data_IF_569857272113
#
_entry.id   IF_569857272113
#
_cell.length_a   1.000
_cell.length_b   1.000
_cell.length_c   1.000
_cell.angle_alpha   90.00
_cell.angle_beta   90.00
_cell.angle_gamma   90.00
#
_symmetry.space_group_name_H-M   'P 1'
#
loop_
_entity.id
_entity.type
_entity.pdbx_description
1 polymer ?
#
# COMPACT_ATOMS: atom_id res chain seq x y z
N UNK A 1 17.43 -36.73 -16.96
CA UNK A 1 16.07 -35.46 -16.01
C UNK A 1 16.47 -34.29 -15.71
N UNK A 2 15.82 -33.52 -16.31
CA UNK A 2 16.91 -31.66 -16.14
C UNK A 2 16.19 -31.27 -14.88
N UNK A 3 16.66 -30.95 -14.08
CA UNK A 3 16.21 -30.10 -12.83
C UNK A 3 15.48 -28.49 -13.54
N UNK A 4 14.42 -28.65 -13.23
CA UNK A 4 14.36 -27.19 -13.88
C UNK A 4 14.36 -26.49 -12.24
N UNK A 5 15.25 -25.31 -12.63
CA UNK A 5 15.53 -24.31 -11.30
C UNK A 5 13.95 -23.40 -11.58
N UNK A 6 12.77 -23.84 -10.85
CA UNK A 6 11.63 -23.15 -10.74
C UNK A 6 11.67 -21.83 -9.87
N UNK A 7 12.64 -21.38 -9.18
CA UNK A 7 12.72 -20.19 -8.74
C UNK A 7 12.84 -19.10 -9.77
N UNK A 8 14.17 -19.42 -10.79
CA UNK A 8 14.86 -18.97 -11.64
C UNK A 8 13.58 -18.84 -12.93
N UNK A 9 12.73 -20.10 -13.13
CA UNK A 9 11.48 -19.55 -13.73
C UNK A 9 10.37 -18.63 -13.69
N UNK A 10 10.05 -18.55 -12.01
CA UNK A 10 9.38 -17.88 -11.68
C UNK A 10 9.85 -16.54 -11.46
N UNK A 11 10.90 -16.18 -11.25
CA UNK A 11 11.75 -14.58 -11.44
C UNK A 11 11.72 -14.63 -13.09
N UNK A 12 12.00 -15.28 -13.84
CA UNK A 12 12.39 -14.77 -15.18
C UNK A 12 10.89 -15.12 -16.17
N UNK A 13 9.41 -15.51 -15.58
CA UNK A 13 8.37 -15.91 -15.46
C UNK A 13 7.67 -14.08 -15.37
N UNK A 14 7.81 -13.84 -14.50
CA UNK A 14 7.46 -12.71 -13.42
C UNK A 14 7.98 -11.25 -13.91
N UNK A 15 9.39 -11.32 -14.40
CA UNK A 15 9.82 -10.22 -15.20
C UNK A 15 9.63 -10.51 -16.82
N UNK A 16 9.44 -11.43 -17.26
CA UNK A 16 9.10 -11.20 -18.92
C UNK A 16 7.44 -11.01 -18.75
N UNK A 17 6.54 -11.79 -17.77
CA UNK A 17 5.39 -11.13 -17.59
C UNK A 17 5.17 -9.73 -17.70
N UNK A 18 5.34 -9.60 -16.49
CA UNK A 18 5.60 -8.05 -16.01
C UNK A 18 5.97 -6.66 -17.49
N UNK A 19 7.40 -7.49 -17.67
CA UNK A 19 7.85 -6.25 -18.77
C UNK A 19 7.21 -7.06 -20.12
N UNK A 20 6.86 -7.50 -20.68
CA UNK A 20 5.63 -7.45 -21.59
C UNK A 20 4.70 -7.19 -21.92
N UNK A 21 4.07 -7.58 -20.83
CA UNK A 21 2.53 -7.05 -20.68
C UNK A 21 2.18 -5.50 -20.54
N UNK A 22 3.41 -5.44 -20.03
CA UNK A 22 3.62 -3.52 -19.33
C UNK A 22 4.03 -3.01 -20.87
N UNK A 23 4.93 -3.12 -21.27
CA UNK A 23 5.88 -2.97 -22.56
C UNK A 23 5.14 -3.07 -23.74
N UNK A 24 4.56 -3.90 -23.53
CA UNK A 24 3.62 -4.29 -25.10
C UNK A 24 2.31 -3.64 -25.52
N UNK A 25 1.90 -3.21 -23.74
CA UNK A 25 0.43 -2.14 -24.28
C UNK A 25 -0.46 -2.84 -24.23
N UNK A 26 -0.11 -4.61 -24.23
CA UNK A 26 -1.83 -5.23 -25.12
C UNK A 26 -2.71 -5.26 -23.35
N UNK A 27 -2.26 -4.62 -22.52
CA UNK A 27 -3.44 -4.20 -21.17
C UNK A 27 -3.88 -2.90 -20.77
N UNK A 28 -5.33 -2.29 -20.63
CA UNK A 28 -5.77 -1.04 -19.99
C UNK A 28 -4.19 -0.50 -19.09
N UNK A 29 -3.97 0.81 -19.40
CA UNK A 29 -3.14 1.61 -18.94
C UNK A 29 -3.47 1.95 -17.36
N UNK A 30 -2.45 2.15 -16.62
CA UNK A 30 -3.24 3.27 -15.63
C UNK A 30 -3.33 4.88 -15.53
N UNK A 31 -4.35 5.06 -15.48
CA UNK A 31 -4.50 6.85 -15.54
C UNK A 31 -5.53 6.69 -16.96
N UNK A 32 -5.92 5.74 -17.20
CA UNK A 32 -6.41 6.24 -18.66
C UNK A 32 -7.72 7.68 -18.64
N UNK A 33 -8.03 7.73 -17.85
CA UNK A 33 -8.84 8.17 -17.42
C UNK A 33 -8.56 9.96 -16.61
N UNK A 34 -6.85 10.23 -17.01
CA UNK A 34 -6.17 11.35 -16.99
C UNK A 34 -6.11 11.91 -15.62
N UNK A 35 -5.93 13.16 -14.95
CA UNK A 35 -5.69 13.27 -13.55
C UNK A 35 -6.59 13.25 -12.57
N UNK A 36 -8.08 13.46 -13.06
CA UNK A 36 -9.16 13.17 -11.97
C UNK A 36 -9.78 14.56 -11.50
N UNK A 37 -9.58 15.59 -12.44
CA UNK A 37 -10.11 16.96 -11.96
C UNK A 37 -10.03 17.98 -10.60
N UNK A 38 -11.37 18.10 -10.48
CA UNK A 38 -11.64 18.59 -9.05
C UNK A 38 -11.11 17.47 -7.37
N UNK A 39 -10.98 16.20 -7.89
CA UNK A 39 -11.05 15.49 -6.97
C UNK A 39 -9.61 15.29 -6.71
N UNK A 40 -8.84 15.67 -7.83
CA UNK A 40 -7.09 15.60 -7.39
C UNK A 40 -7.17 16.93 -6.69
N UNK A 41 -7.67 17.99 -7.44
CA UNK A 41 -7.75 19.79 -6.72
C UNK A 41 -7.66 19.36 -4.95
N UNK A 42 -8.68 19.01 -4.81
CA UNK A 42 -9.59 18.16 -3.41
C UNK A 42 -8.49 18.05 -2.68
N UNK A 43 -8.01 16.76 -3.18
CA UNK A 43 -6.30 15.81 -2.36
C UNK A 43 -5.48 16.82 -2.37
N UNK A 44 -5.04 17.53 -3.16
CA UNK A 44 -3.90 18.52 -2.93
C UNK A 44 -3.98 19.59 -2.18
N UNK A 45 -5.33 20.09 -1.68
CA UNK A 45 -5.55 21.18 -1.16
C UNK A 45 -5.63 20.15 0.27
N UNK A 46 -6.16 19.33 0.80
CA UNK A 46 -6.39 18.48 1.76
C UNK A 46 -4.48 17.99 2.53
N UNK A 47 -4.01 18.02 1.52
CA UNK A 47 -2.29 17.09 1.91
C UNK A 47 -1.97 18.68 2.29
N UNK A 48 -2.02 19.89 1.59
CA UNK A 48 -1.35 20.99 2.27
C UNK A 48 -1.74 21.27 3.73
N UNK A 49 -2.75 20.85 3.89
CA UNK A 49 -3.50 21.26 5.25
C UNK A 49 -3.25 20.19 6.44
N UNK A 50 -2.58 18.86 5.96
CA UNK A 50 -2.07 18.00 6.79
C UNK A 50 -0.72 18.15 7.06
N UNK A 51 0.08 19.10 6.26
CA UNK A 51 1.23 19.16 6.43
C UNK A 51 1.95 20.74 6.69
N UNK A 52 1.03 21.31 7.51
CA UNK A 52 1.75 22.93 7.78
C UNK A 52 2.49 22.22 8.97
N UNK A 53 3.86 23.48 9.43
CA UNK A 53 4.95 23.29 9.82
C UNK A 53 4.41 22.88 11.29
N UNK A 54 3.13 22.91 11.72
CA UNK A 54 2.09 23.11 12.93
C UNK A 54 3.02 21.52 14.11
N UNK A 55 3.34 21.79 15.11
CA UNK A 55 3.44 20.22 15.86
C UNK A 55 2.49 18.93 15.61
N UNK A 56 2.86 18.12 15.51
CA UNK A 56 2.25 16.69 15.70
C UNK A 56 0.27 17.03 16.30
N UNK A 57 -0.31 17.20 15.39
CA UNK A 57 -1.61 17.07 15.29
C UNK A 57 -1.73 15.38 15.48
N UNK A 58 -2.03 14.85 16.57
CA UNK A 58 -2.38 13.58 17.34
C UNK A 58 -4.03 13.96 16.69
N UNK A 59 -4.62 13.71 15.49
CA UNK A 59 -5.63 13.52 15.11
C UNK A 59 -6.41 12.27 15.58
N UNK A 60 -7.46 11.97 16.55
CA UNK A 60 -7.33 10.56 16.95
C UNK A 60 -8.64 10.05 15.91
N UNK A 61 -8.12 8.64 15.72
CA UNK A 61 -9.12 7.97 14.80
C UNK A 61 -10.45 8.28 14.85
N UNK A 62 -11.26 7.92 13.86
CA UNK A 62 -12.66 8.09 13.67
C UNK A 62 -13.32 6.25 14.36
N UNK A 63 -14.31 6.27 15.30
CA UNK A 63 -14.50 5.18 15.86
C UNK A 63 -15.61 4.48 14.79
N UNK A 64 -15.26 3.22 14.83
CA UNK A 64 -16.19 2.09 13.74
C UNK A 64 -16.89 1.01 14.17
N UNK A 65 -17.91 0.71 13.88
CA UNK A 65 -18.62 -0.41 14.32
C UNK A 65 -18.69 -1.52 13.46
N UNK A 66 -17.79 -2.30 12.93
CA UNK A 66 -18.15 -3.00 11.98
C UNK A 66 -19.03 -4.37 12.22
N UNK A 67 -20.07 -4.15 11.26
CA UNK A 67 -20.89 -5.69 11.40
C UNK A 67 -20.65 -6.69 10.57
N UNK A 68 -20.28 -7.32 11.85
CA UNK A 68 -19.94 -8.98 11.80
C UNK A 68 -21.15 -10.01 10.98
N UNK A 69 -20.34 -10.98 9.74
CA UNK A 69 -20.80 -12.33 9.41
C UNK A 69 -19.86 -13.55 9.92
N UNK A 70 -20.04 -14.11 10.27
CA UNK A 70 -19.50 -15.38 11.01
C UNK A 70 -19.23 -15.86 9.77
N UNK A 71 -17.88 -16.76 8.85
CA UNK A 71 -17.94 -17.27 7.66
C UNK A 71 -17.70 -18.57 7.93
N UNK A 72 -16.99 -18.87 9.19
CA UNK A 72 -16.74 -19.88 9.81
C UNK A 72 -16.07 -19.87 11.27
N UNK A 73 -16.69 -21.07 11.86
CA UNK A 73 -15.99 -21.14 13.09
C UNK A 73 -15.71 -22.66 13.80
N UNK A 74 -14.34 -22.69 14.46
CA UNK A 74 -14.40 -23.77 15.05
C UNK A 74 -14.39 -23.67 16.54
N UNK A 75 -13.86 -24.54 17.28
CA UNK A 75 -13.38 -24.65 18.94
C UNK A 75 -12.35 -23.84 18.78
N UNK A 76 -10.95 -23.53 18.19
CA UNK A 76 -10.12 -22.62 18.53
C UNK A 76 -9.65 -21.60 17.63
N UNK A 77 -10.98 -21.33 16.80
CA UNK A 77 -10.67 -19.94 15.59
C UNK A 77 -11.94 -20.02 15.28
N UNK A 78 -11.69 -18.61 14.70
CA UNK A 78 -13.37 -18.22 13.50
C UNK A 78 -12.48 -17.08 12.79
N UNK A 79 -13.52 -17.25 11.19
CA UNK A 79 -13.05 -16.23 10.19
C UNK A 79 -14.65 -15.32 10.47
N UNK A 80 -14.75 -13.71 10.78
CA UNK A 80 -15.19 -13.14 10.43
C UNK A 80 -15.04 -12.23 9.29
N UNK A 81 -16.28 -11.33 8.48
CA UNK A 81 -16.62 -10.82 7.89
C UNK A 81 -17.05 -9.72 7.90
N UNK A 82 -16.32 -8.41 8.31
CA UNK A 82 -17.41 -7.05 8.83
C UNK A 82 -17.32 -6.00 7.58
N UNK A 83 -18.20 -5.14 7.69
CA UNK A 83 -18.54 -4.32 7.39
C UNK A 83 -18.78 -3.02 7.87
N UNK A 84 -18.22 -1.69 7.35
CA UNK A 84 -18.43 -0.26 7.64
C UNK A 84 -18.57 0.65 6.89
N UNK A 85 -19.13 1.67 7.17
CA UNK A 85 -18.40 3.17 6.67
C UNK A 85 -17.45 3.40 6.55
N UNK A 86 -16.99 4.09 5.39
CA UNK A 86 -15.84 4.22 5.49
C UNK A 86 -15.42 5.53 6.33
N UNK A 87 -14.50 5.64 6.79
CA UNK A 87 -14.24 6.86 8.05
C UNK A 87 -13.39 8.57 7.33
N UNK A 88 -13.62 8.60 5.84
CA UNK A 88 -13.15 9.57 5.12
C UNK A 88 -14.58 10.94 5.59
N UNK A 89 -13.90 12.08 5.46
CA UNK A 89 -14.98 13.31 5.93
C UNK A 89 -15.68 13.10 4.43
N UNK A 90 -16.84 13.58 4.30
CA UNK A 90 -18.15 13.69 3.59
C UNK A 90 -17.64 14.04 2.37
N UNK A 91 -16.67 15.09 1.79
CA UNK A 91 -16.00 15.66 0.63
C UNK A 91 -15.12 14.91 -0.43
N UNK A 92 -14.87 13.82 1.09
CA UNK A 92 -13.96 12.55 0.11
C UNK A 92 -14.74 11.48 -0.10
N UNK A 93 -16.06 11.35 0.58
CA UNK A 93 -16.83 10.23 0.21
C UNK A 93 -17.09 10.57 -1.38
N UNK A 94 -17.99 11.86 -1.16
CA UNK A 94 -18.58 12.45 -2.78
C UNK A 94 -17.75 12.14 -4.23
N UNK A 95 -16.03 12.18 -3.33
CA UNK A 95 -14.93 11.74 -4.76
C UNK A 95 -14.96 10.60 -4.69
N UNK A 96 -15.18 9.23 -3.66
CA UNK A 96 -14.88 8.38 -3.99
C UNK A 96 -16.23 7.56 -4.66
N UNK A 97 -15.37 6.61 -5.54
CA UNK A 97 -17.10 5.22 -6.08
C UNK A 97 -17.33 4.93 -4.89
N UNK A 98 -18.91 4.45 -5.48
CA UNK A 98 -20.19 4.39 -4.37
C UNK A 98 -19.86 2.52 -3.81
N UNK A 99 -19.09 1.74 -4.63
CA UNK A 99 -18.49 0.65 -4.12
C UNK A 99 -17.69 0.74 -2.78
N UNK A 100 -16.82 1.71 -2.96
CA UNK A 100 -15.93 2.32 -1.75
C UNK A 100 -16.58 2.92 -0.68
N UNK A 101 -17.68 3.34 -0.46
CA UNK A 101 -18.64 3.78 0.48
C UNK A 101 -17.88 2.90 2.05
N UNK A 102 -18.48 1.57 1.64
CA UNK A 102 -18.58 0.78 2.66
C UNK A 102 -16.98 -0.16 2.82
N UNK A 103 -15.98 0.03 3.48
CA UNK A 103 -15.20 -0.62 4.06
C UNK A 103 -15.60 -2.19 4.32
N UNK A 104 -14.84 -2.81 4.15
CA UNK A 104 -14.50 -4.32 3.90
C UNK A 104 -13.30 -4.79 4.93
N UNK A 105 -13.74 -5.88 5.74
CA UNK A 105 -12.93 -6.65 6.13
C UNK A 105 -13.42 -7.47 6.77
N UNK A 106 -11.83 -8.73 6.86
CA UNK A 106 -12.13 -9.73 7.25
C UNK A 106 -11.27 -10.12 8.46
N UNK A 107 -11.69 -11.08 9.31
CA UNK A 107 -10.90 -10.97 11.04
C UNK A 107 -10.65 -12.32 10.68
N UNK A 108 -9.20 -12.63 11.38
CA UNK A 108 -8.96 -14.24 11.92
C UNK A 108 -8.89 -14.30 13.24
N UNK A 109 -9.69 -14.51 14.05
CA UNK A 109 -9.08 -14.92 15.25
C UNK A 109 -9.04 -16.03 15.78
N UNK A 110 -7.94 -15.97 16.96
CA UNK A 110 -7.84 -17.67 18.09
C UNK A 110 -9.17 -17.34 18.72
N UNK A 111 -9.28 -18.29 19.85
CA UNK A 111 -10.42 -18.65 20.93
C UNK A 111 -10.20 -18.85 22.25
N UNK A 112 -8.80 -19.55 22.25
CA UNK A 112 -8.23 -20.07 23.33
C UNK A 112 -7.60 -19.21 24.61
N UNK A 113 -7.70 -17.97 23.65
CA UNK A 113 -6.92 -16.87 25.05
C UNK A 113 -8.08 -15.77 24.61
N UNK A 114 -7.79 -14.55 25.53
CA UNK A 114 -8.76 -13.69 25.74
C UNK A 114 -8.26 -12.21 25.03
N UNK A 115 -8.87 -11.24 24.67
CA UNK A 115 -7.76 -10.46 23.44
C UNK A 115 -6.78 -9.67 24.22
N UNK A 116 -6.87 -9.72 25.50
CA UNK A 116 -6.39 -8.69 26.53
C UNK A 116 -4.82 -9.44 26.14
N UNK A 117 -4.84 -10.52 25.75
CA UNK A 117 -3.71 -11.69 25.85
C UNK A 117 -3.14 -11.97 24.46
N UNK A 118 -3.98 -11.42 23.82
CA UNK A 118 -3.68 -11.57 22.52
C UNK A 118 -3.20 -10.53 21.60
N UNK A 119 -2.21 -10.43 20.42
CA UNK A 119 -2.19 -9.41 19.27
C UNK A 119 -2.80 -9.59 18.04
N UNK A 120 -3.28 -8.62 17.38
CA UNK A 120 -3.34 -8.32 16.34
C UNK A 120 -3.33 -7.75 15.49
N UNK A 121 -2.27 -8.26 13.95
CA UNK A 121 -1.95 -7.71 12.85
C UNK A 121 -3.06 -7.41 12.01
N UNK A 122 -3.25 -6.07 11.31
CA UNK A 122 -3.79 -5.36 10.45
C UNK A 122 -2.88 -5.76 9.26
N UNK A 123 -3.60 -6.32 7.96
CA UNK A 123 -3.09 -6.31 6.61
C UNK A 123 -3.59 -5.71 5.74
N UNK A 124 -2.71 -4.73 5.07
CA UNK A 124 -3.13 -4.17 3.92
C UNK A 124 -2.44 -4.81 2.35
N UNK A 125 -3.21 -3.96 1.59
CA UNK A 125 -3.29 -5.17 -0.12
C UNK A 125 -2.32 -4.38 -0.31
N UNK A 126 -1.49 -4.99 -1.32
CA UNK A 126 -0.71 -4.74 -2.48
C UNK A 126 -0.78 -4.25 -3.51
N UNK A 127 -0.66 -3.44 -4.62
CA UNK A 127 -1.29 -3.41 -6.03
C UNK A 127 -1.75 -4.40 -6.56
N UNK A 128 -2.77 -4.72 -6.99
CA UNK A 128 -3.86 -5.82 -7.31
C UNK A 128 -3.53 -6.96 -6.52
N UNK A 129 -3.90 -6.76 -5.40
CA UNK A 129 -4.32 -7.69 -3.79
C UNK A 129 -5.48 -7.57 -3.70
N UNK A 130 -6.71 -8.07 -4.72
CA UNK A 130 -8.49 -7.30 -4.22
C UNK A 130 -8.99 -8.03 -3.29
N UNK A 131 -8.77 -9.46 -2.94
CA UNK A 131 -9.65 -10.17 -1.99
C UNK A 131 -9.12 -10.37 -0.80
N UNK A 132 -9.64 -11.32 0.17
CA UNK A 132 -8.93 -11.65 1.61
C UNK A 132 -7.79 -12.40 1.77
N UNK A 133 -7.96 -13.50 0.75
CA UNK A 133 -7.24 -14.71 0.95
C UNK A 133 -5.91 -14.69 0.84
N UNK A 134 -4.81 -14.02 -0.04
CA UNK A 134 -3.61 -14.37 0.20
C UNK A 134 -3.32 -13.68 1.74
N UNK A 135 -3.83 -12.58 1.97
CA UNK A 135 -3.65 -12.44 3.11
C UNK A 135 -3.55 -13.46 4.58
N UNK A 136 -4.87 -13.50 4.24
CA UNK A 136 -5.26 -14.39 5.60
C UNK A 136 -4.48 -15.54 5.18
N UNK A 137 -3.93 -16.75 4.29
CA UNK A 137 -2.96 -17.27 4.30
C UNK A 137 -1.59 -17.25 4.96
N UNK A 138 -1.21 -15.76 4.87
CA UNK A 138 -0.24 -15.54 5.90
C UNK A 138 -0.46 -14.75 7.35
N UNK A 139 -2.21 -15.03 7.49
CA UNK A 139 -2.23 -14.56 8.96
C UNK A 139 -1.82 -16.17 9.55
N UNK A 140 -3.23 -17.00 8.92
CA UNK A 140 -3.32 -18.38 9.89
C UNK A 140 -2.68 -19.17 10.23
N UNK A 141 -0.82 -18.99 9.83
CA UNK A 141 -0.31 -19.98 11.14
C UNK A 141 0.21 -19.18 12.29
N UNK A 142 0.11 -17.65 12.28
CA UNK A 142 -0.11 -16.92 13.45
C UNK A 142 -1.16 -17.21 14.42
N UNK A 143 -2.22 -18.04 14.05
CA UNK A 143 -3.18 -18.31 15.33
C UNK A 143 -2.35 -19.50 16.30
N UNK A 144 -1.54 -19.83 15.91
CA UNK A 144 -0.82 -20.46 17.04
C UNK A 144 0.09 -19.87 17.99
N UNK A 145 0.67 -19.22 17.45
CA UNK A 145 1.09 -17.63 18.85
C UNK A 145 -0.34 -16.50 18.96
N UNK A 146 -1.25 -16.78 19.29
CA UNK A 146 -2.27 -16.38 19.63
C UNK A 146 -2.47 -14.45 18.93
N UNK A 147 -1.89 -14.65 18.07
CA UNK A 147 -2.39 -13.69 17.06
C UNK A 147 -3.37 -13.45 16.41
N UNK A 148 -3.99 -12.64 15.99
CA UNK A 148 -5.18 -12.35 15.00
C UNK A 148 -4.88 -11.47 13.90
N UNK A 149 -5.83 -11.90 12.91
CA UNK A 149 -5.12 -11.43 11.46
C UNK A 149 -6.42 -10.34 10.96
N UNK A 150 -6.31 -9.47 11.03
CA UNK A 150 -7.29 -8.52 10.22
C UNK A 150 -7.15 -8.41 9.11
N UNK A 151 -7.45 -8.53 7.72
CA UNK A 151 -7.45 -7.91 6.35
C UNK A 151 -8.66 -7.07 6.05
N UNK A 152 -8.08 -5.45 5.62
CA UNK A 152 -8.35 -4.77 4.87
C UNK A 152 -8.87 -4.85 3.46
N UNK A 153 -9.75 -4.57 3.02
CA UNK A 153 -9.84 -4.73 1.69
C UNK A 153 -10.45 -2.97 1.20
N UNK A 154 -8.89 -3.11 0.19
CA UNK A 154 -8.33 -1.87 0.11
C UNK A 154 -9.78 -1.27 -1.00
N UNK A 155 -10.29 0.14 -1.12
CA UNK A 155 -11.09 0.98 -1.69
C UNK A 155 -10.59 0.54 -3.43
N UNK A 156 -11.54 0.51 -4.31
CA UNK A 156 -11.01 0.08 -5.72
C UNK A 156 -10.40 -1.12 -6.38
N UNK A 157 -10.41 -2.04 -4.91
CA UNK A 157 -10.36 -3.48 -5.23
C UNK A 157 -11.20 -4.09 -4.84
N UNK A 158 -11.14 -5.95 -4.93
CA UNK A 158 -12.29 -6.98 -4.78
C UNK A 158 -13.52 -5.98 -4.89
N UNK A 159 -14.45 -6.58 -3.48
CA UNK A 159 -16.02 -5.92 -4.19
C UNK A 159 -15.84 -4.51 -3.77
N UNK A 160 -15.71 -3.55 -3.86
CA UNK A 160 -14.82 -2.21 -3.55
C UNK A 160 -14.40 -1.86 -4.93
N UNK A 161 -14.12 -2.39 -6.20
CA UNK A 161 -13.76 -2.01 -7.35
C UNK A 161 -14.87 -1.16 -8.07
N UNK A 162 -14.73 -0.32 -8.70
CA UNK A 162 -15.57 0.35 -9.41
C UNK A 162 -15.87 -0.72 -10.76
N UNK A 163 -17.15 -0.52 -11.40
CA UNK A 163 -17.52 -1.52 -12.31
C UNK A 163 -16.53 -1.36 -13.49
N UNK A 164 -16.48 -0.48 -13.91
CA UNK A 164 -15.36 0.42 -15.26
C UNK A 164 -13.93 -0.26 -15.29
N UNK A 165 -13.42 -0.12 -13.81
CA UNK A 165 -12.34 -0.57 -13.77
C UNK A 165 -11.25 -2.27 -13.73
N UNK A 166 -10.78 -2.21 -14.44
CA UNK A 166 -10.45 -3.87 -15.00
C UNK A 166 -8.69 -3.36 -14.03
N UNK A 167 -9.14 -5.19 -13.35
CA UNK A 167 -7.91 -5.39 -12.25
C UNK A 167 -7.82 -4.25 -11.23
N UNK A 168 -6.61 -3.85 -11.06
CA UNK A 168 -5.46 -2.73 -10.25
C UNK A 168 -5.71 -1.75 -11.01
N UNK A 169 -5.92 -1.51 -12.14
CA UNK A 169 -5.33 -0.06 -12.92
C UNK A 169 -6.58 0.75 -13.19
N UNK A 170 -5.96 1.78 -11.84
CA UNK A 170 -6.67 2.82 -11.41
C UNK A 170 -6.91 4.20 -12.30
N UNK A 171 -7.91 4.81 -12.70
CA UNK A 171 -8.47 4.53 -13.78
C UNK A 171 -7.91 6.65 -13.95
N UNK A 172 -8.01 7.04 -12.68
CA UNK A 172 -7.59 8.78 -12.63
C UNK A 172 -5.99 8.60 -11.40
N UNK A 173 -5.48 9.75 -11.90
CA UNK A 173 -4.15 10.05 -10.49
C UNK A 173 -4.73 10.16 -9.22
N UNK A 174 -6.43 10.68 -9.00
CA UNK A 174 -6.74 10.91 -8.14
C UNK A 174 -7.08 9.76 -7.35
N UNK A 175 -7.30 8.90 -8.21
CA UNK A 175 -7.98 7.14 -7.54
C UNK A 175 -6.88 6.91 -6.71
N UNK A 176 -5.98 7.01 -6.95
CA UNK A 176 -4.50 6.68 -6.29
C UNK A 176 -4.09 6.92 -5.03
N UNK A 177 -4.74 8.14 -4.66
CA UNK A 177 -4.50 8.84 -3.68
C UNK A 177 -5.62 8.87 -2.75
N UNK A 178 -6.98 8.60 -3.01
CA UNK A 178 -8.20 8.33 -2.65
C UNK A 178 -8.20 6.59 -2.26
N UNK A 179 -7.74 5.81 -2.65
CA UNK A 179 -7.23 4.79 -2.38
C UNK A 179 -6.45 4.67 -1.02
N UNK A 180 -5.16 5.40 -0.83
CA UNK A 180 -4.49 5.62 -0.12
C UNK A 180 -4.78 6.09 1.21
N UNK A 181 -5.62 7.40 1.14
CA UNK A 181 -6.32 7.91 2.36
C UNK A 181 -7.18 7.62 2.75
N UNK A 182 -8.44 6.79 2.42
CA UNK A 182 -9.33 5.66 3.02
C UNK A 182 -8.54 4.79 3.45
N UNK A 183 -7.53 3.99 2.79
CA UNK A 183 -7.30 2.93 3.27
C UNK A 183 -6.44 3.17 4.65
N UNK A 184 -5.90 4.37 4.62
CA UNK A 184 -4.76 4.81 6.50
C UNK A 184 -6.09 5.01 7.21
N UNK A 185 -6.84 6.21 6.83
CA UNK A 185 -8.52 6.57 7.85
C UNK A 185 -8.91 5.21 8.55
N UNK A 186 -9.00 4.25 7.23
CA UNK A 186 -9.79 2.85 7.70
C UNK A 186 -8.91 2.26 8.39
N UNK A 187 -7.83 1.81 8.33
CA UNK A 187 -6.95 1.12 9.07
C UNK A 187 -6.16 1.64 10.52
N UNK A 188 -6.51 2.99 10.37
CA UNK A 188 -6.35 4.04 11.99
C UNK A 188 -7.81 3.43 12.74
N UNK A 189 -8.53 3.43 12.09
CA UNK A 189 -9.94 3.47 12.80
C UNK A 189 -10.43 1.77 13.22
N UNK A 190 -9.46 0.51 12.60
CA UNK A 190 -9.91 -1.00 13.03
C UNK A 190 -8.48 -0.66 13.80
N UNK A 191 -7.64 0.00 14.09
CA UNK A 191 -6.67 -0.45 15.19
C UNK A 191 -7.27 0.30 16.65
N UNK A 192 -7.86 1.54 16.06
CA UNK A 192 -8.48 2.10 17.31
C UNK A 192 -9.21 1.30 18.09
N UNK A 193 -10.41 0.70 17.03
CA UNK A 193 -12.11 -0.40 17.57
C UNK A 193 -10.94 -1.67 18.17
N UNK A 194 -9.77 -2.10 17.52
CA UNK A 194 -9.01 -3.16 18.13
C UNK A 194 -8.40 -2.76 19.61
N UNK A 195 -8.34 -1.60 19.73
CA UNK A 195 -7.86 -1.20 21.12
C UNK A 195 -9.15 -0.92 21.92
N UNK A 196 -10.46 -0.43 21.25
CA UNK A 196 -11.05 0.60 22.47
C UNK A 196 -12.05 -0.52 22.78
N UNK A 197 -12.80 -1.06 21.75
CA UNK A 197 -13.82 -2.25 21.79
C UNK A 197 -13.41 -3.48 22.06
N UNK A 198 -12.28 -3.95 21.02
CA UNK A 198 -12.01 -5.43 21.10
C UNK A 198 -11.15 -5.83 22.54
N UNK A 199 -10.63 -4.65 23.06
CA UNK A 199 -9.51 -5.15 24.30
C UNK A 199 -8.25 -5.64 24.05
N UNK A 200 -7.78 -5.56 22.57
CA UNK A 200 -6.62 -6.16 22.09
C UNK A 200 -5.24 -5.80 23.01
N UNK A 201 -4.24 -6.39 23.47
CA UNK A 201 -3.49 -5.81 23.66
C UNK A 201 -2.15 -5.75 23.36
N UNK A 202 -2.27 -6.04 22.50
CA UNK A 202 -0.67 -5.40 21.48
C UNK A 202 -1.17 -5.40 20.09
N UNK A 203 -1.03 -4.66 19.06
CA UNK A 203 -1.46 -4.27 18.00
C UNK A 203 -0.07 -4.01 16.61
N UNK A 204 -0.25 -4.69 15.42
CA UNK A 204 0.45 -4.45 14.56
C UNK A 204 -0.67 -3.93 13.29
N UNK A 205 0.20 -3.41 12.25
CA UNK A 205 0.26 -2.88 10.70
C UNK A 205 1.61 -3.61 10.25
N UNK A 206 0.70 -4.63 9.17
CA UNK A 206 2.01 -4.81 7.47
C UNK A 206 1.17 -4.74 6.44
N UNK A 207 1.95 -4.45 5.81
CA UNK A 207 1.69 -4.35 4.46
C UNK A 207 2.62 -4.80 3.05
N UNK A 208 2.74 -5.14 1.99
CA UNK A 208 3.54 -5.50 0.93
C UNK A 208 3.46 -4.77 -0.10
N UNK A 209 4.48 -4.03 -0.53
CA UNK A 209 4.48 -2.83 -1.68
C UNK A 209 4.06 -1.60 -1.40
N UNK A 210 2.50 -1.74 -2.32
CA UNK A 210 1.79 -0.18 -1.75
C UNK A 210 1.75 -0.45 -0.54
N UNK A 211 0.59 -1.71 -0.10
CA UNK A 211 -0.08 -1.87 1.23
C UNK A 211 1.23 -1.62 2.61
N UNK A 212 2.80 -1.34 2.14
CA UNK A 212 3.51 -0.97 2.67
C UNK A 212 3.54 0.18 3.16
N UNK A 213 3.86 0.59 2.32
CA UNK A 213 3.71 2.27 1.95
C UNK A 213 2.42 3.07 2.82
N UNK A 214 1.11 2.71 3.19
CA UNK A 214 0.17 2.86 4.38
C UNK A 214 0.43 1.81 5.52
N UNK A 215 1.26 1.08 5.73
CA UNK A 215 1.52 0.58 6.77
C UNK A 215 1.81 1.60 7.19
N UNK A 216 3.67 2.10 6.45
CA UNK A 216 4.14 2.88 6.66
C UNK A 216 3.31 4.24 7.78
N UNK A 217 2.77 4.78 6.89
CA UNK A 217 1.88 6.11 7.15
C UNK A 217 1.09 6.09 8.40
N UNK A 218 0.46 4.79 8.49
CA UNK A 218 -0.55 4.33 9.73
C UNK A 218 0.38 3.94 10.61
N UNK A 219 1.60 3.50 10.93
CA UNK A 219 2.22 3.42 11.94
C UNK A 219 3.04 4.79 12.45
N UNK A 220 3.53 5.45 11.15
CA UNK A 220 3.34 7.41 11.99
C UNK A 220 2.38 7.92 12.44
N UNK A 221 1.48 7.81 12.02
CA UNK A 221 -0.01 8.47 12.00
C UNK A 221 -1.00 8.32 13.36
N UNK A 222 -0.49 6.92 13.87
CA UNK A 222 -1.25 6.48 15.00
C UNK A 222 -1.29 7.37 16.41
N UNK A 223 -1.79 6.84 16.87
CA UNK A 223 -1.87 7.86 18.59
C UNK A 223 -1.21 7.05 19.12
N UNK A 224 -1.30 5.84 19.22
CA UNK A 224 -0.85 4.84 20.22
C UNK A 224 0.29 3.99 19.41
N UNK A 225 1.46 3.71 20.41
CA UNK A 225 2.77 2.75 19.94
C UNK A 225 1.94 1.25 19.37
N UNK A 226 2.03 1.00 17.88
CA UNK A 226 2.07 -0.07 17.28
C UNK A 226 3.22 -0.60 16.14
N UNK A 227 3.13 -2.08 16.30
CA UNK A 227 4.52 -2.78 15.81
C UNK A 227 4.00 -2.39 14.10
N UNK A 228 5.26 -2.64 13.39
CA UNK A 228 4.83 -1.93 12.10
C UNK A 228 5.86 -2.76 11.48
N UNK A 229 5.62 -3.25 9.85
CA UNK A 229 6.16 -4.02 9.24
C UNK A 229 5.75 -3.69 7.54
N UNK A 230 6.23 -2.40 7.44
CA UNK A 230 6.67 -1.91 5.80
C UNK A 230 7.14 -3.22 4.96
N UNK A 231 6.66 -3.94 4.17
CA UNK A 231 7.37 -5.06 3.44
C UNK A 231 7.25 -4.38 2.19
N UNK A 232 8.47 -4.72 1.39
CA UNK A 232 9.08 -4.24 0.04
C UNK A 232 8.23 -3.16 -0.40
N UNK A 233 8.53 -1.82 0.88
CA UNK A 233 7.43 -0.34 0.21
C UNK A 233 8.32 0.37 -0.62
N UNK A 234 8.22 1.25 -1.49
CA UNK A 234 8.63 2.06 -1.96
C UNK A 234 8.43 3.38 -0.99
N UNK A 235 9.71 4.25 -1.10
CA UNK A 235 9.56 5.60 0.38
C UNK A 235 7.97 6.29 -0.48
N UNK A 236 7.48 5.87 -1.78
CA UNK A 236 6.64 6.73 -2.30
C UNK A 236 6.22 6.14 -3.49
N UNK A 237 4.61 6.49 -4.50
CA UNK A 237 4.41 6.27 -5.42
C UNK A 237 4.76 6.78 -6.79
N UNK A 238 6.15 7.76 -6.31
CA UNK A 238 6.70 8.21 -7.75
C UNK A 238 7.86 7.22 -7.92
N UNK A 239 8.10 6.17 -7.22
CA UNK A 239 9.32 5.47 -7.22
C UNK A 239 8.89 4.28 -8.57
N UNK A 240 7.50 3.23 -8.53
CA UNK A 240 6.47 2.50 -8.99
C UNK A 240 6.18 3.10 -10.48
N UNK A 241 5.45 4.11 -10.79
CA UNK A 241 5.77 5.19 -11.49
C UNK A 241 5.79 5.86 -12.31
N UNK A 242 6.75 6.88 -11.98
CA UNK A 242 7.77 7.52 -12.78
C UNK A 242 9.33 6.90 -12.76
N UNK A 243 9.46 6.03 -12.05
CA UNK A 243 11.09 5.72 -12.12
C UNK A 243 11.12 4.04 -12.52
N UNK A 244 10.11 3.32 -12.28
CA UNK A 244 9.92 2.16 -12.02
C UNK A 244 9.21 1.28 -13.14
N UNK A 245 8.78 0.36 -12.86
CA UNK A 245 7.71 -0.86 -14.04
C UNK A 245 6.66 -0.57 -14.55
N UNK A 246 6.01 0.88 -13.67
CA UNK A 246 4.38 1.46 -13.61
C UNK A 246 4.94 2.47 -14.67
N UNK A 247 6.15 2.98 -15.18
CA UNK A 247 6.02 4.47 -16.12
C UNK A 247 6.18 3.53 -17.44
N UNK A 248 5.64 2.07 -17.77
CA UNK A 248 5.26 1.93 -19.10
C UNK A 248 4.19 1.20 -19.68
N UNK A 249 3.48 1.19 -17.57
CA UNK A 249 2.03 0.90 -17.47
C UNK A 249 0.84 2.31 -17.71
N UNK A 250 1.72 4.01 -17.25
CA UNK A 250 0.87 5.14 -17.29
C UNK A 250 0.60 5.58 -18.61
N UNK A 251 -0.74 5.81 -18.26
CA UNK A 251 -1.51 6.68 -19.68
C UNK A 251 -0.63 7.93 -20.00
N UNK A 252 0.39 8.19 -20.61
CA UNK A 252 0.92 9.26 -20.45
C UNK A 252 -0.16 10.14 -21.40
N UNK A 253 -0.46 10.08 -22.82
CA UNK A 253 -0.67 10.30 -23.57
C UNK A 253 -2.56 10.94 -23.12
N UNK A 254 -3.04 9.91 -22.56
CA UNK A 254 -4.50 10.36 -22.11
C UNK A 254 -4.05 11.27 -20.59
N UNK A 255 -2.98 11.82 -19.88
CA UNK A 255 -2.66 12.63 -18.82
C UNK A 255 -2.10 14.21 -19.84
N UNK A 256 -1.30 14.13 -20.85
CA UNK A 256 -1.25 15.35 -21.67
C UNK A 256 -2.86 15.84 -22.32
N UNK A 257 -3.35 15.37 -22.71
CA UNK A 257 -4.62 15.27 -22.93
C UNK A 257 -5.61 15.98 -22.42
N UNK A 258 -5.35 15.52 -20.78
CA UNK A 258 -6.65 15.70 -20.19
C UNK A 258 -5.43 17.49 -19.60
N UNK A 259 -4.76 17.51 -19.33
CA UNK A 259 -3.68 18.65 -18.65
C UNK A 259 -4.30 19.69 -20.10
N UNK A 260 -3.69 19.27 -21.32
CA UNK A 260 -4.51 20.56 -22.26
C UNK A 260 -5.57 20.88 -22.11
N UNK A 261 -6.48 20.63 -21.84
CA UNK A 261 -7.95 20.72 -22.06
C UNK A 261 -8.37 21.67 -20.89
N UNK A 262 -7.94 21.11 -19.99
CA UNK A 262 -8.06 21.92 -18.65
C UNK A 262 -7.16 23.49 -19.10
N UNK A 263 -6.04 23.34 -19.59
CA UNK A 263 -5.16 24.94 -20.05
C UNK A 263 -5.75 25.36 -21.15
N UNK A 264 -6.89 25.06 -22.05
CA UNK A 264 -7.72 25.76 -22.91
C UNK A 264 -8.89 26.34 -22.21
N UNK A 265 -10.05 25.34 -21.31
CA UNK A 265 -10.66 26.34 -20.32
C UNK A 265 -10.17 27.48 -19.80
N UNK A 266 -8.94 27.43 -19.37
CA UNK A 266 -8.56 28.79 -18.51
C UNK A 266 -8.08 29.60 -19.38
N UNK A 267 -7.68 29.54 -20.55
CA UNK A 267 -6.83 30.70 -21.85
C UNK A 267 -8.45 31.27 -22.45
N UNK A 268 -9.46 30.29 -22.31
CA UNK A 268 -10.74 31.35 -23.07
C UNK A 268 -11.19 31.95 -22.12
N UNK A 269 -10.85 32.59 -21.06
CA UNK A 269 -11.04 33.65 -20.54
C UNK A 269 -10.61 34.40 -21.03
N UNK A 270 -9.26 34.86 -21.48
CA UNK A 270 -8.29 36.06 -21.90
C UNK A 270 -8.17 36.01 -22.99
N UNK A 271 -8.36 36.86 -24.10
CA UNK A 271 -8.08 36.78 -25.74
C UNK A 271 -7.20 36.94 -26.45
N UNK A 272 -5.84 37.23 -25.46
CA UNK A 272 -4.50 38.02 -25.55
C UNK A 272 -3.50 36.59 -25.64
N UNK A 273 -3.74 35.71 -25.60
CA UNK A 273 -2.54 34.76 -25.54
C UNK A 273 -2.61 33.38 -26.49
N UNK A 274 -2.70 33.76 -27.52
CA UNK A 274 -2.09 32.92 -28.65
C UNK A 274 -1.59 32.41 -29.02
N UNK A 275 -0.49 32.33 -27.54
CA UNK A 275 1.11 31.58 -27.98
C UNK A 275 0.93 30.22 -27.79
N UNK A 276 0.62 28.95 -28.72
CA UNK A 276 0.99 27.63 -28.10
C UNK A 276 2.14 27.31 -27.87
N UNK A 277 2.27 26.94 -26.66
CA UNK A 277 3.29 25.96 -26.63
C UNK A 277 2.52 24.91 -25.53
N UNK A 278 2.64 23.87 -26.49
CA UNK A 278 1.77 22.65 -26.11
C UNK A 278 2.51 22.03 -25.08
N UNK A 279 1.67 21.79 -24.07
CA UNK A 279 2.00 20.74 -22.96
C UNK A 279 3.24 19.53 -23.10
N UNK A 280 4.00 19.87 -22.71
CA UNK A 280 5.45 18.98 -22.55
C UNK A 280 4.97 17.46 -22.31
N UNK A 281 5.39 16.33 -22.35
CA UNK A 281 5.61 15.33 -21.54
C UNK A 281 6.23 15.32 -20.44
N UNK A 282 7.42 15.75 -20.42
CA UNK A 282 8.02 16.27 -19.61
C UNK A 282 7.23 17.17 -18.36
N UNK A 283 7.02 18.26 -18.76
CA UNK A 283 5.84 18.60 -17.95
C UNK A 283 4.68 17.87 -17.23
N UNK A 284 4.30 17.05 -18.28
CA UNK A 284 3.36 15.78 -17.29
C UNK A 284 4.35 15.03 -16.24
N UNK A 285 5.48 14.13 -16.88
CA UNK A 285 6.01 13.77 -15.86
C UNK A 285 6.46 14.40 -14.59
N UNK A 286 6.89 15.32 -14.83
CA UNK A 286 7.20 16.54 -13.79
C UNK A 286 6.13 16.81 -12.62
N UNK A 287 4.85 16.87 -13.15
CA UNK A 287 3.38 17.48 -12.61
C UNK A 287 3.32 16.06 -11.68
N UNK A 288 3.23 14.31 -12.16
CA UNK A 288 2.79 13.26 -11.83
C UNK A 288 4.14 13.23 -10.53
N UNK A 289 4.95 13.21 -10.69
CA UNK A 289 6.55 13.29 -9.59
C UNK A 289 5.71 14.07 -8.73
N UNK A 290 5.30 15.37 -9.21
CA UNK A 290 4.67 16.14 -7.99
C UNK A 290 3.81 15.82 -7.23
N UNK A 291 2.89 15.40 -7.90
CA UNK A 291 1.90 14.80 -6.88
C UNK A 291 1.79 13.15 -6.38
N UNK A 292 2.41 12.79 -6.93
CA UNK A 292 2.69 11.51 -6.30
C UNK A 292 3.95 11.43 -5.05
N UNK A 293 4.43 13.01 -5.16
CA UNK A 293 5.47 12.72 -3.75
C UNK A 293 4.47 13.49 -2.47
N UNK A 294 3.11 13.25 -2.64
CA UNK A 294 2.41 13.59 -1.43
C UNK A 294 2.06 12.22 -0.62
N UNK A 295 2.48 11.25 -1.18
CA UNK A 295 2.57 9.90 -0.51
C UNK A 295 4.34 9.48 -0.40
N UNK A 296 4.86 10.27 -0.01
CA UNK A 296 6.60 10.36 0.68
C UNK A 296 6.61 10.02 2.13
N UNK A 297 6.53 8.42 2.66
CA UNK A 297 6.71 8.40 3.59
C UNK A 297 7.48 8.90 4.21
N UNK A 298 8.27 9.61 3.80
CA UNK A 298 9.63 10.59 4.46
C UNK A 298 9.63 11.52 4.99
N UNK A 299 8.24 12.33 4.70
CA UNK A 299 7.09 13.75 5.12
C UNK A 299 6.43 13.49 6.21
N UNK A 300 6.17 12.27 6.90
CA UNK A 300 5.41 11.53 7.96
C UNK A 300 5.98 11.35 9.35
N UNK A 301 5.38 12.13 10.34
CA UNK A 301 6.35 11.96 11.66
C UNK A 301 6.83 10.18 11.87
N UNK A 302 7.82 10.55 12.67
CA UNK A 302 8.33 9.50 13.06
C UNK A 302 7.17 8.23 14.00
N UNK A 303 6.86 7.43 13.48
CA UNK A 303 6.53 6.32 14.58
C UNK A 303 6.93 6.49 16.26
N UNK A 304 5.50 6.39 17.01
CA UNK A 304 5.53 6.70 18.21
C UNK A 304 6.91 5.67 18.80
N UNK A 305 6.86 4.47 18.64
CA UNK A 305 7.81 3.22 18.93
C UNK A 305 8.65 2.99 17.67
N UNK A 306 9.80 3.77 17.37
CA UNK A 306 10.36 3.18 16.36
C UNK A 306 11.07 2.13 16.10
N UNK A 307 11.51 1.55 17.14
CA UNK A 307 12.27 0.17 17.84
C UNK A 307 11.06 -1.36 17.23
N UNK A 308 9.80 -0.77 17.24
CA UNK A 308 8.96 -1.82 17.13
C UNK A 308 8.55 -1.79 15.27
N UNK A 309 9.72 -0.92 14.65
CA UNK A 309 9.17 -0.95 13.07
C UNK A 309 10.44 -1.84 12.44
N UNK A 310 9.50 -2.56 11.87
CA UNK A 310 10.81 -3.36 10.51
C UNK A 310 10.93 -3.03 9.54
N UNK A 311 11.43 -2.57 8.87
CA UNK A 311 11.69 -2.48 7.00
C UNK A 311 12.19 -3.40 6.91
N UNK A 312 11.83 -4.24 5.53
CA UNK A 312 11.83 -5.26 4.53
C UNK A 312 12.33 -4.89 3.24
N UNK A 313 13.37 -4.46 2.96
CA UNK A 313 13.45 -4.21 1.30
C UNK A 313 14.17 -5.35 0.82
N UNK A 314 14.31 -5.02 -0.47
CA UNK A 314 15.20 -6.28 -1.56
C UNK A 314 15.92 -5.11 -2.20
N UNK A 315 17.14 -6.09 -2.15
CA UNK A 315 18.92 -5.25 -2.68
C UNK A 315 18.23 -5.40 -4.22
N UNK A 316 17.60 -6.05 -4.83
CA UNK A 316 17.61 -6.05 -6.41
C UNK A 316 16.25 -6.53 -6.67
N UNK A 317 15.57 -5.06 -7.10
CA UNK A 317 13.81 -4.87 -7.30
C UNK A 317 14.08 -4.37 -8.09
N UNK A 318 13.34 -4.84 -9.82
CA UNK A 318 12.78 -3.69 -10.61
C UNK A 318 12.11 -2.51 -10.14
N UNK A 319 11.38 -2.95 -9.19
CA UNK A 319 10.20 -1.53 -8.17
C UNK A 319 10.81 -0.65 -7.53
N UNK A 320 12.31 -1.34 -6.94
CA UNK A 320 12.97 -0.33 -6.13
C UNK A 320 14.56 -0.37 -6.30
N UNK A 321 14.87 0.87 -7.25
CA UNK A 321 16.39 1.53 -7.22
C UNK A 321 17.36 0.88 -6.28
N UNK A 322 18.65 0.58 -6.51
CA UNK A 322 19.63 0.76 -5.26
C UNK A 322 19.97 1.54 -4.19
N UNK A 323 19.87 2.80 -4.50
CA UNK A 323 19.67 3.88 -3.56
C UNK A 323 18.63 4.70 -2.79
N UNK A 324 17.46 3.81 -2.61
CA UNK A 324 16.14 4.16 -2.38
C UNK A 324 16.39 3.03 -0.92
N UNK A 325 17.35 2.45 -0.65
CA UNK A 325 17.56 1.75 0.92
C UNK A 325 18.19 2.62 1.41
N UNK A 326 18.66 3.94 0.68
CA UNK A 326 19.72 4.84 1.46
C UNK A 326 18.65 6.05 2.51
N UNK A 327 17.37 6.34 1.47
CA UNK A 327 16.75 7.24 2.21
C UNK A 327 16.05 6.95 3.52
N UNK A 328 15.28 5.68 3.95
CA UNK A 328 14.97 5.06 4.77
C UNK A 328 16.13 5.10 6.11
N UNK A 329 17.56 5.18 5.48
CA UNK A 329 18.45 5.27 7.02
C UNK A 329 18.38 6.50 7.90
N UNK A 330 17.84 7.17 7.27
CA UNK A 330 17.51 8.49 8.19
C UNK A 330 16.82 8.00 9.85
N UNK A 331 16.05 6.85 9.64
CA UNK A 331 15.27 5.98 10.63
C UNK A 331 16.30 4.92 11.12
N UNK A 332 17.51 4.50 10.73
CA UNK A 332 18.17 3.29 10.94
C UNK A 332 19.28 3.43 11.18
N UNK A 333 20.47 3.18 12.00
CA UNK A 333 22.08 3.32 12.65
C UNK A 333 22.91 1.52 11.77
N UNK A 334 21.72 0.77 12.30
CA UNK A 334 22.34 -0.83 12.18
C UNK A 334 21.68 -1.22 11.21
N UNK A 335 21.65 -1.43 10.04
CA UNK A 335 21.23 -2.55 9.09
C UNK A 335 21.42 -4.08 9.83
N UNK A 336 20.62 -4.89 9.86
CA UNK A 336 21.13 -5.95 10.73
C UNK A 336 21.25 -7.11 9.32
N UNK A 337 22.34 -7.38 8.51
CA UNK A 337 21.72 -8.86 7.62
C UNK A 337 21.82 -10.05 8.50
N UNK A 338 20.39 -10.46 8.24
CA UNK A 338 19.96 -11.45 8.64
C UNK A 338 20.54 -12.29 7.50
N UNK A 339 21.14 -13.55 8.02
CA UNK A 339 21.63 -14.52 6.98
C UNK A 339 20.59 -15.65 6.35
N UNK A 340 20.76 -16.14 5.30
CA UNK A 340 19.44 -17.09 5.02
C UNK A 340 19.05 -17.79 5.88
N UNK A 341 20.29 -18.45 6.82
CA UNK A 341 19.87 -19.90 8.00
C UNK A 341 19.23 -19.56 9.19
N UNK A 342 19.04 -17.84 9.38
CA UNK A 342 18.49 -17.64 10.34
C UNK A 342 16.79 -17.05 9.73
N UNK A 343 16.10 -17.41 8.66
CA UNK A 343 14.96 -17.79 8.17
C UNK A 343 14.49 -19.41 8.27
N UNK A 344 15.32 -20.22 8.56
CA UNK A 344 14.82 -21.75 8.63
C UNK A 344 13.80 -22.12 10.41
N UNK A 345 14.53 -20.94 10.88
CA UNK A 345 13.20 -21.04 12.00
C UNK A 345 12.09 -20.91 12.39
N UNK A 346 11.61 -20.04 11.50
CA UNK A 346 10.53 -19.22 11.32
C UNK A 346 9.69 -19.93 10.00
N UNK A 347 10.03 -20.92 9.26
CA UNK A 347 9.21 -21.76 8.28
C UNK A 347 9.81 -23.01 8.28
N UNK A 348 8.79 -23.77 9.37
CA UNK A 348 9.66 -25.63 9.12
C UNK A 348 8.83 -25.68 7.42
N UNK A 349 8.84 -25.90 6.52
CA UNK A 349 8.67 -26.85 5.65
C UNK A 349 7.53 -25.57 4.15
N UNK A 350 8.20 -24.76 3.32
CA UNK A 350 8.45 -24.17 2.34
C UNK A 350 10.21 -23.53 1.53
N UNK A 351 10.85 -23.43 2.13
CA UNK A 351 12.24 -22.95 1.45
C UNK A 351 13.55 -24.22 1.31
N UNK A 352 12.76 -25.95 0.96
CA UNK A 352 13.92 -26.38 0.98
C UNK A 352 14.43 -26.70 -0.59
N UNK A 353 13.71 -26.01 -1.42
CA UNK A 353 14.47 -25.99 -2.99
C UNK A 353 15.60 -24.91 -3.36
N UNK A 354 16.15 -24.25 -2.63
CA UNK A 354 17.25 -23.23 -2.49
C UNK A 354 18.68 -24.02 -2.41
N UNK A 355 19.31 -24.64 -3.08
CA UNK A 355 20.55 -25.29 -2.98
C UNK A 355 21.20 -25.82 -4.54
N UNK A 356 21.72 -24.43 -4.99
CA UNK A 356 21.88 -24.64 -6.57
C UNK A 356 23.46 -24.71 -6.51
N UNK A 357 24.52 -25.04 -6.92
CA UNK A 357 25.56 -25.05 -6.72
C UNK A 357 25.93 -23.81 -7.69
N UNK A 358 27.45 -22.67 -8.12
CA UNK A 358 27.67 -21.86 -9.20
C UNK A 358 27.10 -20.70 -8.98
N UNK A 359 27.90 -19.73 -8.84
CA UNK A 359 27.67 -18.45 -8.64
C UNK A 359 27.19 -17.45 -9.64
N UNK A 360 25.76 -16.86 -8.92
CA UNK A 360 25.39 -15.48 -9.85
C UNK A 360 24.60 -14.40 -8.79
N UNK A 361 24.32 -13.60 -8.28
CA UNK A 361 24.02 -12.33 -7.30
C UNK A 361 22.59 -13.07 -7.42
N UNK A 362 22.67 -13.40 -5.44
CA UNK A 362 21.43 -13.89 -5.13
C UNK A 362 20.71 -12.63 -5.18
N UNK A 363 19.34 -12.42 -4.96
CA UNK A 363 18.49 -11.37 -4.21
C UNK A 363 18.99 -11.18 -2.78
N UNK A 364 18.80 -10.49 -2.07
CA UNK A 364 19.11 -9.78 -1.06
C UNK A 364 18.07 -9.19 0.17
N UNK A 365 17.41 -9.79 0.87
CA UNK A 365 16.44 -9.08 2.00
C UNK A 365 17.26 -8.75 2.81
N UNK A 366 17.01 -7.47 2.87
CA UNK A 366 17.53 -6.18 3.69
C UNK A 366 16.47 -5.98 5.14
N UNK A 367 16.38 -5.84 6.30
CA UNK A 367 16.00 -5.58 7.50
C UNK A 367 16.57 -4.16 8.22
N UNK A 368 15.42 -3.50 8.17
CA UNK A 368 16.24 -2.42 8.82
C UNK A 368 15.28 -2.36 10.17
N UNK A 369 15.85 -1.95 11.17
CA UNK A 369 15.43 -1.29 12.99
C UNK A 369 15.46 -0.15 13.26
N UNK A 370 14.32 1.00 13.45
CA UNK A 370 14.97 2.12 13.64
C UNK A 370 15.05 2.22 15.43
N UNK A 371 15.74 2.77 16.19
CA UNK A 371 16.67 3.16 16.87
C UNK A 371 15.33 3.14 18.19
#
# INVERSE_FOLDING_TARGET
>A
MVSVNLGLVHYVLDHIYGTVLHRTKLGTPFFSKGWGGTRLVLLERMVKQLFPEAPSQNWPPTAVQPIWKTVWETKNSSLREGVFRTTCDERLIDALPPESHNARVAFLTPKSVSPEKMACVVHLAGTGDHSFERRLRLGAPLLKDNIATMVLESPYYGQRRPSMQHGSKLQCVSDLLLLGKATIDEARSLLYWLQSEAGYGKMGICGLSMGGVHAAMVGSLHPTPIATLPFLAPHSAVVPFCEGLYRHATAWDALMEDAAALAQDATSLTEDAAQKSGITIEQVKDRLRSVLSLTDVTRFPVPKKPQAVIFVGATISEFLPLELVSGLKQYSRSGRRLHPQTLRHAAPEGMAGLRGPVGNRRPRVLFFTPQ
#
